data_IF_069516576824
#
_entry.id   IF_069516576824
#
_cell.length_a   1.000
_cell.length_b   1.000
_cell.length_c   1.000
_cell.angle_alpha   90.00
_cell.angle_beta   90.00
_cell.angle_gamma   90.00
#
_symmetry.space_group_name_H-M   'P 1'
#
loop_
_entity.id
_entity.type
_entity.pdbx_description
1 polymer ?
#
# COMPACT_ATOMS: atom_id res chain seq x y z
N UNK A 1 -18.17 -8.02 -15.00
CA UNK A 1 -17.20 -8.04 -15.01
C UNK A 1 -16.52 -7.47 -13.74
N UNK A 2 -15.43 -8.33 -12.75
CA UNK A 2 -15.05 -7.80 -11.51
C UNK A 2 -13.46 -7.37 -11.74
N UNK A 3 -13.43 -5.79 -12.42
CA UNK A 3 -11.99 -5.48 -12.95
C UNK A 3 -11.90 -4.47 -12.23
N UNK A 4 -11.13 -4.27 -11.30
CA UNK A 4 -10.20 -2.50 -11.36
C UNK A 4 -8.72 -2.44 -11.68
N UNK A 5 -8.87 -0.85 -12.30
CA UNK A 5 -8.52 -0.75 -13.43
C UNK A 5 -7.57 0.44 -12.74
N UNK A 6 -6.16 0.88 -12.79
CA UNK A 6 -5.90 1.73 -12.52
C UNK A 6 -4.82 2.62 -13.98
N UNK A 7 -5.37 3.53 -13.92
CA UNK A 7 -4.95 4.39 -15.57
C UNK A 7 -3.35 5.59 -14.62
N UNK A 8 -2.36 4.81 -14.68
CA UNK A 8 -1.33 5.34 -14.14
C UNK A 8 -0.17 6.23 -14.94
N UNK A 9 -0.89 7.20 -15.94
CA UNK A 9 -0.62 8.07 -16.78
C UNK A 9 0.54 9.13 -16.48
N UNK A 10 0.85 9.26 -15.26
CA UNK A 10 2.14 9.62 -14.27
C UNK A 10 2.34 8.30 -13.27
N UNK A 11 2.78 7.58 -12.97
CA UNK A 11 2.84 6.24 -12.20
C UNK A 11 2.00 6.76 -10.99
N UNK A 12 1.79 5.57 -9.99
CA UNK A 12 0.53 5.25 -8.98
C UNK A 12 2.06 4.96 -7.75
N UNK A 13 2.18 5.86 -6.88
CA UNK A 13 2.82 5.26 -5.27
C UNK A 13 1.88 4.26 -4.77
N UNK A 14 2.38 3.33 -4.00
CA UNK A 14 2.24 2.52 -2.68
C UNK A 14 1.05 2.55 -1.95
N UNK A 15 1.23 4.42 -1.44
CA UNK A 15 0.16 4.40 -0.17
C UNK A 15 -1.12 4.93 -1.63
N UNK A 16 -0.77 5.66 -2.58
CA UNK A 16 -1.81 5.65 -3.37
C UNK A 16 -2.95 4.76 -3.80
N UNK A 17 -2.49 3.86 -4.38
CA UNK A 17 -2.79 2.27 -4.42
C UNK A 17 -3.73 1.67 -3.38
N UNK A 18 -3.05 1.64 -1.70
CA UNK A 18 -3.88 1.05 -0.93
C UNK A 18 -4.87 2.09 -0.08
N UNK A 19 -4.36 3.68 -0.44
CA UNK A 19 -5.63 4.43 -0.26
C UNK A 19 -6.87 3.87 -1.33
N UNK A 20 -6.35 3.94 -2.41
CA UNK A 20 -7.69 3.35 -3.83
C UNK A 20 -8.52 2.44 -3.40
N UNK A 21 -7.56 1.15 -2.72
CA UNK A 21 -8.36 0.37 -2.44
C UNK A 21 -9.45 0.19 -0.93
N UNK A 22 -8.86 0.67 0.00
CA UNK A 22 -10.31 1.27 0.83
C UNK A 22 -10.98 1.87 0.60
N UNK A 23 -10.42 3.02 -0.37
CA UNK A 23 -11.77 3.97 -1.30
C UNK A 23 -12.86 3.13 -2.07
N UNK A 24 -12.73 2.20 -2.63
CA UNK A 24 -13.65 1.20 -3.22
C UNK A 24 -14.40 0.16 -2.24
N UNK A 25 -14.18 -0.15 -1.58
CA UNK A 25 -14.23 -0.66 0.04
C UNK A 25 -13.78 -1.68 0.13
N UNK A 26 -12.54 -1.72 0.25
CA UNK A 26 -11.52 -2.91 1.04
C UNK A 26 -11.46 -2.54 2.35
N UNK A 27 -12.08 -3.75 3.35
CA UNK A 27 -11.45 -3.01 4.95
C UNK A 27 -10.25 -3.11 5.11
N UNK A 28 -9.90 -1.88 5.85
CA UNK A 28 -8.44 -1.08 5.92
C UNK A 28 -7.37 -2.02 6.46
N UNK A 29 -8.45 -3.15 7.66
CA UNK A 29 -8.03 -4.32 8.53
C UNK A 29 -7.19 -5.31 7.55
N UNK A 30 -8.12 -5.60 7.10
CA UNK A 30 -7.64 -6.69 5.75
C UNK A 30 -6.48 -6.60 5.00
N UNK A 31 -5.89 -5.13 4.69
CA UNK A 31 -5.16 -4.40 4.17
C UNK A 31 -3.86 -4.43 5.10
N UNK A 32 -4.00 -4.14 5.99
CA UNK A 32 -3.12 -4.63 7.41
C UNK A 32 -2.62 -6.11 7.64
N UNK A 33 -3.30 -7.05 7.64
CA UNK A 33 -3.32 -8.38 8.04
C UNK A 33 -2.25 -8.52 7.07
N UNK A 34 -3.01 -8.49 5.74
CA UNK A 34 -2.00 -8.75 4.54
C UNK A 34 -0.40 -8.24 3.98
N UNK A 35 -0.24 -7.29 4.10
CA UNK A 35 1.01 -6.38 4.80
C UNK A 35 1.83 -6.90 6.38
N UNK A 36 1.02 -7.27 6.68
CA UNK A 36 1.80 -7.76 8.23
C UNK A 36 2.55 -9.33 7.84
N UNK A 37 2.48 -9.57 6.60
CA UNK A 37 2.84 -10.98 5.72
C UNK A 37 4.45 -10.39 4.98
N UNK A 38 3.97 -9.93 4.88
CA UNK A 38 5.48 -9.52 4.14
C UNK A 38 6.96 -8.81 5.20
N UNK A 39 6.89 -9.38 6.57
CA UNK A 39 7.62 -9.49 7.59
C UNK A 39 8.49 -8.12 7.42
N UNK A 40 8.25 -7.21 7.12
CA UNK A 40 8.58 -5.56 7.54
C UNK A 40 8.21 -5.25 8.48
N UNK A 41 9.16 -4.52 9.53
CA UNK A 41 8.59 -4.08 10.07
C UNK A 41 8.88 -2.48 10.92
N UNK A 42 8.59 -1.63 11.80
CA UNK A 42 8.94 -0.48 11.55
C UNK A 42 8.40 1.00 10.81
N UNK A 43 6.90 0.79 10.55
CA UNK A 43 6.01 1.06 9.88
C UNK A 43 4.60 1.15 10.53
N UNK A 44 3.82 2.18 10.16
CA UNK A 44 2.14 2.07 10.70
C UNK A 44 1.60 2.54 9.29
N UNK A 45 0.54 2.22 9.58
CA UNK A 45 -0.60 2.27 7.59
C UNK A 45 -1.73 3.05 8.36
N UNK A 46 -2.07 4.15 8.20
CA UNK A 46 -3.46 5.13 8.84
C UNK A 46 -4.14 4.89 7.51
N UNK A 47 -5.39 5.68 7.22
CA UNK A 47 -6.12 5.96 6.10
C UNK A 47 -7.36 6.87 6.79
N UNK A 48 -7.16 7.91 5.74
CA UNK A 48 -8.02 9.08 5.84
C UNK A 48 -8.85 9.44 4.60
N UNK A 49 -10.30 10.09 4.73
CA UNK A 49 -10.86 10.91 3.90
C UNK A 49 -9.96 12.10 3.41
N UNK A 50 -9.64 12.67 2.70
CA UNK A 50 -9.11 14.28 2.27
C UNK A 50 -10.20 14.61 1.24
N UNK A 51 -10.28 15.89 1.22
CA UNK A 51 -10.70 16.64 0.36
C UNK A 51 -9.20 17.16 -0.51
N UNK A 52 -9.38 16.96 -1.89
CA UNK A 52 -7.90 17.90 -2.71
C UNK A 52 -8.95 18.32 -3.82
N UNK A 53 -8.70 19.47 -3.77
CA UNK A 53 -9.27 20.21 -4.50
C UNK A 53 -10.82 20.09 -5.38
N UNK A 54 -11.54 19.99 -4.52
CA UNK A 54 -13.02 19.15 -4.39
C UNK A 54 -12.93 18.21 -4.56
N UNK A 55 -11.96 17.56 -4.60
CA UNK A 55 -12.08 15.67 -4.87
C UNK A 55 -12.09 15.00 -3.62
N UNK A 56 -12.96 14.33 -2.97
CA UNK A 56 -13.45 13.35 -2.26
C UNK A 56 -11.88 12.02 -2.31
N UNK A 57 -10.90 11.79 -1.80
CA UNK A 57 -10.46 10.92 -2.02
C UNK A 57 -9.95 9.98 -0.69
N UNK A 58 -9.52 8.38 -0.79
CA UNK A 58 -8.93 7.78 0.81
C UNK A 58 -7.58 7.97 0.53
N UNK A 59 -7.01 9.07 1.46
CA UNK A 59 -5.26 8.85 1.83
C UNK A 59 -5.10 7.72 3.06
N UNK A 60 -3.88 7.04 2.14
CA UNK A 60 -3.01 5.63 2.89
C UNK A 60 -2.22 6.95 3.60
N UNK A 61 -1.97 6.78 4.68
CA UNK A 61 -0.85 7.39 5.10
C UNK A 61 0.28 6.31 6.33
N UNK A 62 1.49 6.82 5.17
CA UNK A 62 2.53 5.11 6.10
C UNK A 62 3.08 6.12 6.50
N UNK A 63 3.39 5.85 7.97
CA UNK A 63 4.76 6.55 8.76
C UNK A 63 5.52 5.46 8.97
N UNK A 64 6.70 5.78 8.70
CA UNK A 64 7.58 4.89 9.44
C UNK A 64 9.04 5.55 10.24
N UNK A 65 9.65 4.78 10.89
CA UNK A 65 10.91 5.71 11.75
C UNK A 65 11.82 6.35 10.21
N UNK A 66 12.62 7.00 11.08
CA UNK A 66 13.38 7.58 9.74
C UNK A 66 14.90 6.27 10.26
N UNK A 67 14.95 5.97 8.90
CA UNK A 67 16.36 5.25 8.38
C UNK A 67 16.79 5.64 7.50
N UNK A 68 18.24 5.42 7.78
CA UNK A 68 19.31 5.70 6.42
C UNK A 68 19.28 4.77 5.39
N UNK A 69 18.52 3.62 5.40
CA UNK A 69 18.97 2.28 4.64
C UNK A 69 18.36 2.49 3.64
N UNK A 70 18.68 2.36 2.31
CA UNK A 70 18.20 2.39 1.06
C UNK A 70 18.26 0.86 0.68
N UNK A 71 16.95 0.66 0.44
CA UNK A 71 16.98 -0.53 -0.59
C UNK A 71 16.68 -0.56 -1.72
N UNK A 72 17.86 -1.52 -2.10
CA UNK A 72 17.76 -1.45 -3.80
C UNK A 72 16.68 -2.67 -4.32
N UNK A 73 16.33 -2.38 -5.80
CA UNK A 73 15.30 -3.51 -6.11
C UNK A 73 15.61 -4.94 -5.51
N UNK A 74 16.67 -5.58 -5.68
CA UNK A 74 17.10 -6.72 -5.17
C UNK A 74 16.64 -7.28 -3.88
N UNK A 75 16.63 -6.13 -2.79
CA UNK A 75 16.39 -6.14 -1.06
C UNK A 75 14.89 -6.27 -1.16
N UNK A 76 13.83 -5.72 -2.10
CA UNK A 76 12.64 -5.65 -1.77
C UNK A 76 12.28 -6.48 -2.63
N UNK A 77 12.74 -7.76 -3.67
CA UNK A 77 12.36 -8.75 -4.27
C UNK A 77 12.29 -10.08 -3.09
N UNK A 78 13.71 -9.95 -2.44
CA UNK A 78 14.12 -10.76 -1.70
C UNK A 78 12.94 -10.69 -0.57
N UNK A 79 12.53 -9.69 0.30
CA UNK A 79 11.52 -9.29 0.93
C UNK A 79 10.31 -9.78 0.47
N UNK A 80 9.57 -9.49 -0.93
CA UNK A 80 8.23 -10.26 -1.37
C UNK A 80 8.44 -11.71 -1.34
N UNK A 81 9.61 -12.44 -1.67
CA UNK A 81 9.86 -13.74 -2.50
C UNK A 81 10.04 -14.35 -0.98
N UNK A 82 10.45 -13.59 0.18
CA UNK A 82 10.63 -14.55 1.81
C UNK A 82 9.22 -14.39 2.19
N UNK A 83 8.37 -13.86 1.81
CA UNK A 83 7.34 -12.94 2.40
C UNK A 83 6.31 -14.35 2.76
N UNK A 84 5.16 -14.56 3.37
CA UNK A 84 4.00 -15.01 4.14
C UNK A 84 2.94 -14.86 3.25
N UNK A 85 2.83 -13.71 2.22
CA UNK A 85 2.32 -13.42 0.92
C UNK A 85 1.26 -15.19 0.13
N UNK A 86 0.39 -15.01 -0.42
CA UNK A 86 0.15 -16.18 -1.40
C UNK A 86 0.35 -16.03 -2.36
N UNK A 87 0.82 -17.27 -3.48
CA UNK A 87 1.22 -16.98 -4.62
C UNK A 87 0.43 -16.10 -5.69
N UNK A 88 -0.99 -15.79 -5.46
CA UNK A 88 -2.15 -15.64 -6.19
C UNK A 88 -2.51 -14.05 -5.83
N UNK A 89 -2.11 -13.57 -5.28
CA UNK A 89 -1.37 -12.07 -4.99
C UNK A 89 -1.05 -11.20 -6.26
#
# INVERSE_FOLDING_TARGET
>A
MKTLYFDCFAGASGDMILGALVGVGVEPRALLEGLSRLGVDGYEVGFETVDRSGISATRAHVHTRHEHAHRHLGDILKIIYDSRLSDGV
#
